data_IF_579570425873
#
_entry.id   IF_579570425873
#
_cell.length_a   1.000
_cell.length_b   1.000
_cell.length_c   1.000
_cell.angle_alpha   90.00
_cell.angle_beta   90.00
_cell.angle_gamma   90.00
#
_symmetry.space_group_name_H-M   'P 1'
#
loop_
_entity.id
_entity.type
_entity.pdbx_description
1 polymer ?
#
# COMPACT_ATOMS: atom_id res chain seq x y z
N UNK A 1 -15.16 8.21 -10.79
CA UNK A 1 -14.21 7.22 -10.73
C UNK A 1 -14.08 7.39 -9.06
N UNK A 2 -13.73 6.30 -8.12
CA UNK A 2 -13.18 6.30 -6.71
C UNK A 2 -12.50 5.74 -6.51
N UNK A 3 -11.00 6.39 -5.78
CA UNK A 3 -10.10 5.57 -5.40
C UNK A 3 -10.18 5.23 -3.91
N UNK A 4 -9.42 4.46 -3.33
CA UNK A 4 -9.08 4.42 -1.92
C UNK A 4 -8.03 4.50 -0.85
N UNK A 5 -8.61 5.12 0.21
CA UNK A 5 -7.55 5.33 0.97
C UNK A 5 -7.61 4.54 2.01
N UNK A 6 -6.33 3.80 2.72
CA UNK A 6 -6.11 3.65 3.96
C UNK A 6 -5.15 4.08 4.84
N UNK A 7 -5.71 5.02 5.65
CA UNK A 7 -5.09 6.01 6.36
C UNK A 7 -4.86 5.04 8.48
N UNK A 8 -4.93 4.02 8.27
CA UNK A 8 -5.04 3.40 9.66
C UNK A 8 -4.69 2.06 9.80
N UNK A 9 -3.11 2.32 10.42
CA UNK A 9 -2.56 0.37 10.57
C UNK A 9 -2.67 -0.04 11.55
N UNK A 10 -3.71 -0.88 11.56
CA UNK A 10 -4.11 -1.69 12.78
C UNK A 10 -2.86 -2.41 12.97
N UNK A 11 -2.00 -2.65 13.05
CA UNK A 11 -1.36 -3.91 12.78
C UNK A 11 0.11 -3.13 13.69
N UNK A 12 0.31 -1.73 13.60
CA UNK A 12 1.70 -1.07 13.94
C UNK A 12 1.49 -1.36 15.82
N UNK A 13 0.66 -1.80 16.48
CA UNK A 13 1.34 -1.87 17.67
C UNK A 13 0.99 -2.96 18.31
N UNK A 14 0.76 -4.44 16.87
CA UNK A 14 0.50 -5.47 17.61
C UNK A 14 1.52 -6.16 18.09
N UNK A 15 1.75 -7.11 18.86
CA UNK A 15 2.77 -8.42 18.80
C UNK A 15 2.61 -8.96 17.81
N UNK A 16 4.07 -8.90 17.05
CA UNK A 16 4.19 -9.76 15.37
C UNK A 16 4.82 -11.34 15.96
N UNK A 17 4.00 -12.39 15.43
CA UNK A 17 4.81 -13.57 15.67
C UNK A 17 4.90 -14.69 14.34
N UNK A 18 6.25 -14.79 13.94
CA UNK A 18 7.26 -15.29 12.60
C UNK A 18 7.21 -16.26 12.70
N UNK A 19 6.95 -17.27 11.56
CA UNK A 19 7.87 -18.31 11.48
C UNK A 19 9.48 -18.49 11.78
N UNK A 20 9.78 -17.45 11.30
CA UNK A 20 11.45 -17.79 10.87
C UNK A 20 12.21 -15.61 10.94
N UNK A 21 13.29 -15.71 11.81
CA UNK A 21 14.02 -14.39 11.37
C UNK A 21 15.37 -14.37 11.25
N UNK A 22 15.93 -13.54 10.27
CA UNK A 22 17.09 -13.52 10.39
C UNK A 22 18.12 -12.75 10.56
N UNK A 23 18.79 -12.95 11.67
CA UNK A 23 19.62 -11.94 12.48
C UNK A 23 19.11 -11.00 12.64
N UNK A 24 19.28 -9.51 12.42
CA UNK A 24 19.11 -8.19 12.73
C UNK A 24 17.66 -7.72 11.84
N UNK A 25 17.22 -8.69 11.22
CA UNK A 25 16.11 -8.19 10.38
C UNK A 25 14.80 -8.60 11.03
N UNK A 26 14.20 -7.90 12.64
CA UNK A 26 13.19 -8.39 13.62
C UNK A 26 12.30 -8.22 12.79
N UNK A 27 10.46 -8.74 13.33
CA UNK A 27 9.58 -8.63 12.72
C UNK A 27 9.10 -7.44 12.81
N UNK A 28 9.07 -6.71 13.86
CA UNK A 28 8.94 -5.31 14.17
C UNK A 28 9.41 -4.25 12.86
N UNK A 29 10.22 -4.67 12.32
CA UNK A 29 10.37 -3.71 11.23
C UNK A 29 9.52 -3.82 9.95
N UNK A 30 8.54 -4.41 10.15
CA UNK A 30 7.45 -4.58 9.07
C UNK A 30 6.54 -3.42 9.82
N UNK A 31 6.42 -3.13 10.85
CA UNK A 31 5.93 -2.06 12.07
C UNK A 31 6.37 -0.50 11.38
N UNK A 32 7.64 0.02 10.96
CA UNK A 32 8.18 0.32 10.88
C UNK A 32 7.60 1.20 9.85
N UNK A 33 7.54 3.12 9.65
CA UNK A 33 7.26 3.91 8.49
C UNK A 33 8.58 3.74 7.82
N UNK A 34 9.44 3.05 7.96
CA UNK A 34 10.51 3.75 7.00
C UNK A 34 11.05 1.95 5.91
N UNK A 35 10.29 2.04 4.93
CA UNK A 35 9.87 0.48 4.04
C UNK A 35 11.33 -0.04 3.67
N UNK A 36 12.08 0.46 4.14
CA UNK A 36 13.68 -0.05 3.96
C UNK A 36 13.61 -0.69 5.16
N UNK A 37 13.45 -0.41 6.41
CA UNK A 37 13.49 -1.17 7.19
C UNK A 37 13.12 -2.79 6.98
N UNK A 38 13.57 -4.00 6.95
CA UNK A 38 12.92 -4.88 6.53
C UNK A 38 12.54 -6.35 7.35
N UNK A 39 11.95 -6.75 7.56
CA UNK A 39 11.86 -8.14 8.32
C UNK A 39 12.50 -9.30 6.89
N UNK A 40 13.10 -10.00 7.74
CA UNK A 40 13.95 -11.41 6.86
C UNK A 40 13.49 -12.60 7.36
N UNK A 41 13.13 -13.84 6.79
CA UNK A 41 12.83 -15.17 6.75
C UNK A 41 14.40 -15.84 6.50
N UNK A 42 14.60 -16.93 7.28
CA UNK A 42 16.53 -17.82 7.59
C UNK A 42 16.09 -18.64 6.07
N UNK A 43 14.32 -18.88 5.34
CA UNK A 43 14.69 -19.49 4.02
C UNK A 43 13.08 -19.05 3.26
N UNK A 44 13.30 -19.57 2.24
CA UNK A 44 12.16 -19.26 1.38
C UNK A 44 10.92 -20.50 1.83
N UNK A 45 11.04 -21.48 1.97
CA UNK A 45 10.02 -22.05 2.79
C UNK A 45 8.74 -21.14 3.50
N UNK A 46 7.67 -21.57 3.46
CA UNK A 46 6.44 -21.29 3.46
C UNK A 46 5.96 -20.43 5.11
N UNK A 47 6.12 -19.01 5.05
CA UNK A 47 6.16 -18.16 5.71
C UNK A 47 5.27 -17.50 6.30
N UNK A 48 5.07 -17.90 7.93
CA UNK A 48 3.50 -17.61 8.79
C UNK A 48 4.02 -15.98 9.30
N UNK A 49 3.32 -14.92 8.96
CA UNK A 49 3.20 -14.05 10.34
C UNK A 49 1.82 -13.54 10.94
N UNK A 50 1.65 -13.93 12.09
CA UNK A 50 0.47 -13.61 12.58
C UNK A 50 0.16 -12.74 13.76
N UNK A 51 -0.49 -12.13 14.47
CA UNK A 51 -1.00 -11.28 15.56
C UNK A 51 -1.66 -11.22 16.02
N UNK A 52 -2.47 -10.61 17.10
CA UNK A 52 -3.89 -10.01 17.53
C UNK A 52 -3.74 -8.69 17.83
N UNK A 53 -5.02 -8.35 17.19
CA UNK A 53 -5.08 -6.79 17.20
C UNK A 53 -5.70 -6.13 19.08
N UNK A 54 -6.10 -7.17 19.80
CA UNK A 54 -6.48 -7.07 21.20
C UNK A 54 -7.60 -6.62 21.18
N UNK A 55 -8.33 -6.09 19.96
CA UNK A 55 -9.69 -6.10 20.28
C UNK A 55 -10.74 -6.62 18.85
N UNK A 56 -11.63 -6.80 18.27
CA UNK A 56 -12.31 -6.94 16.89
C UNK A 56 -12.16 -5.16 16.26
N UNK A 57 -11.36 -5.48 14.99
CA UNK A 57 -10.89 -4.50 14.40
C UNK A 57 -11.97 -4.75 12.82
N UNK A 58 -12.26 -3.22 12.37
CA UNK A 58 -12.71 -3.72 11.17
C UNK A 58 -11.50 -3.78 10.05
N UNK A 59 -11.69 -4.74 9.21
CA UNK A 59 -10.71 -4.94 8.11
C UNK A 59 -11.09 -4.83 6.49
N UNK A 60 -10.58 -4.06 5.37
CA UNK A 60 -11.21 -4.36 3.91
C UNK A 60 -9.54 -4.56 3.29
N UNK A 61 -8.42 -3.84 4.12
CA UNK A 61 -7.19 -4.15 3.18
C UNK A 61 -6.11 -4.50 4.21
N UNK A 62 -5.10 -5.35 3.33
CA UNK A 62 -3.76 -5.43 3.92
C UNK A 62 -2.50 -5.16 2.27
N UNK A 63 -1.85 -4.71 3.03
CA UNK A 63 -0.19 -4.37 2.42
C UNK A 63 0.39 -4.86 2.55
N UNK A 64 1.45 -5.49 1.65
CA UNK A 64 2.73 -5.95 1.62
C UNK A 64 3.54 -5.09 0.73
N UNK A 65 4.40 -4.01 1.32
CA UNK A 65 4.76 -3.26 0.59
C UNK A 65 6.79 -3.29 0.66
N UNK A 66 6.95 -3.53 -0.12
CA UNK A 66 9.18 -3.51 -0.21
C UNK A 66 9.07 -4.62 0.06
N UNK A 67 8.65 -5.48 -0.21
CA UNK A 67 9.31 -7.12 -0.60
C UNK A 67 9.43 -7.57 -1.62
N UNK A 68 10.22 -9.03 -1.28
CA UNK A 68 11.47 -9.98 -2.85
C UNK A 68 10.16 -10.53 -3.16
N UNK A 69 9.06 -11.05 -2.76
CA UNK A 69 9.06 -12.19 -3.40
C UNK A 69 8.24 -12.66 -4.60
N UNK A 70 8.60 -13.60 -5.48
CA UNK A 70 8.51 -13.64 -7.05
C UNK A 70 6.94 -13.73 -7.42
N UNK A 71 6.97 -13.71 -8.80
CA UNK A 71 5.65 -14.15 -9.24
C UNK A 71 5.29 -14.97 -9.63
N UNK A 72 5.95 -15.88 -8.83
CA UNK A 72 5.48 -17.66 -8.40
C UNK A 72 4.62 -17.72 -6.78
N UNK A 73 4.82 -16.13 -6.03
CA UNK A 73 4.81 -16.44 -4.96
C UNK A 73 3.17 -15.85 -4.81
N UNK A 74 2.70 -16.78 -3.12
CA UNK A 74 1.54 -16.08 -3.13
C UNK A 74 1.34 -16.15 -2.13
N UNK A 75 -0.16 -14.80 -1.65
CA UNK A 75 0.03 -14.51 -0.04
C UNK A 75 -1.02 -14.89 0.52
N UNK A 76 -1.60 -15.47 1.09
CA UNK A 76 -2.89 -15.96 2.02
C UNK A 76 -3.02 -15.36 2.97
N UNK A 77 -4.01 -14.50 3.28
CA UNK A 77 -4.68 -14.22 4.70
C UNK A 77 -5.78 -15.13 5.05
N UNK A 78 -5.69 -14.59 6.50
CA UNK A 78 -6.62 -15.25 7.15
C UNK A 78 -7.11 -14.65 8.35
N UNK A 79 -8.39 -14.11 8.82
CA UNK A 79 -8.69 -13.56 9.73
C UNK A 79 -9.93 -14.01 10.70
N UNK A 80 -9.66 -13.98 12.00
CA UNK A 80 -10.58 -14.75 12.78
C UNK A 80 -11.21 -13.96 13.92
N UNK A 81 -12.10 -15.24 14.91
CA UNK A 81 -12.04 -13.98 16.17
C UNK A 81 -11.81 -14.66 17.35
N UNK A 82 -11.02 -15.66 17.03
CA UNK A 82 -10.07 -16.36 17.94
C UNK A 82 -9.03 -16.63 17.45
N UNK A 83 -7.85 -17.02 18.76
CA UNK A 83 -6.70 -17.30 18.29
C UNK A 83 -6.20 -18.50 17.46
N UNK A 84 -7.53 -19.62 17.82
CA UNK A 84 -7.15 -20.86 16.76
C UNK A 84 -7.44 -21.05 15.30
N UNK A 85 -7.89 -19.60 14.73
CA UNK A 85 -8.15 -19.33 13.43
C UNK A 85 -9.84 -20.49 13.00
N UNK A 86 -10.30 -21.07 13.95
CA UNK A 86 -11.72 -21.85 13.63
C UNK A 86 -12.86 -21.18 13.72
N UNK A 87 -13.07 -19.90 14.62
CA UNK A 87 -14.07 -19.12 14.74
C UNK A 87 -14.85 -17.68 13.51
N UNK A 88 -15.64 -17.82 12.89
CA UNK A 88 -15.55 -16.50 12.29
C UNK A 88 -14.55 -16.47 10.83
N UNK A 89 -14.09 -17.66 10.52
CA UNK A 89 -13.05 -17.23 9.83
C UNK A 89 -13.30 -16.84 8.50
N UNK A 90 -12.50 -15.67 7.83
CA UNK A 90 -12.56 -14.92 6.79
C UNK A 90 -10.75 -15.41 6.07
N UNK A 91 -10.79 -15.64 4.91
CA UNK A 91 -9.53 -16.71 4.24
C UNK A 91 -9.37 -15.64 2.32
N UNK A 92 -8.56 -15.11 2.48
CA UNK A 92 -8.28 -14.63 0.30
C UNK A 92 -6.88 -15.22 0.44
N UNK A 93 -6.51 -15.69 -1.05
CA UNK A 93 -5.24 -15.88 -1.44
C UNK A 93 -5.20 -15.15 -2.44
N UNK A 94 -4.49 -14.56 -3.04
CA UNK A 94 -3.82 -14.10 -3.75
C UNK A 94 -1.94 -14.06 -4.44
N UNK A 95 -1.56 -14.01 -5.79
CA UNK A 95 -0.19 -13.94 -6.53
C UNK A 95 0.42 -12.65 -5.98
N UNK A 96 1.27 -12.87 -5.16
CA UNK A 96 1.85 -11.54 -4.98
C UNK A 96 2.25 -10.66 -5.58
N UNK A 97 2.56 -10.91 -7.24
CA UNK A 97 2.54 -10.44 -7.97
C UNK A 97 1.74 -10.96 -9.27
N UNK A 98 1.49 -10.38 -10.39
CA UNK A 98 0.72 -10.93 -11.55
C UNK A 98 1.70 -11.40 -12.15
N UNK A 99 0.88 -12.31 -12.32
CA UNK A 99 1.23 -13.77 -13.56
C UNK A 99 1.27 -12.60 -14.20
N UNK A 100 3.12 -13.32 -15.05
CA UNK A 100 3.75 -13.13 -16.31
C UNK A 100 2.49 -12.93 -17.09
N UNK A 101 1.71 -11.96 -18.26
CA UNK A 101 0.85 -12.37 -19.01
C UNK A 101 1.23 -13.23 -20.27
N UNK A 102 0.70 -14.22 -20.27
CA UNK A 102 1.21 -15.34 -21.66
C UNK A 102 1.19 -14.42 -22.78
N UNK A 103 2.28 -15.07 -23.87
CA UNK A 103 2.58 -14.72 -25.04
C UNK A 103 0.98 -14.66 -25.99
N UNK A 104 1.15 -13.62 -26.11
CA UNK A 104 -0.74 -12.61 -27.26
C UNK A 104 -1.58 -12.99 -26.27
N UNK A 105 -1.10 -12.36 -24.76
CA UNK A 105 -2.35 -11.59 -23.96
C UNK A 105 -1.92 -10.46 -23.75
N UNK A 106 -0.61 -9.80 -24.05
CA UNK A 106 -0.10 -8.75 -23.56
C UNK A 106 -0.49 -7.85 -24.74
N UNK A 107 -0.80 -6.39 -23.61
CA UNK A 107 -1.15 -5.48 -24.62
C UNK A 107 0.05 -4.58 -25.18
N UNK A 108 -0.12 -4.69 -26.69
CA UNK A 108 1.08 -3.88 -27.18
C UNK A 108 1.31 -2.56 -26.60
N UNK A 109 2.63 -2.18 -26.29
CA UNK A 109 3.25 -0.99 -26.04
C UNK A 109 2.69 -0.46 -24.53
N UNK A 110 1.94 -1.73 -23.75
CA UNK A 110 1.97 -1.34 -22.46
C UNK A 110 2.82 -2.38 -21.37
N UNK A 111 2.82 -3.79 -22.05
CA UNK A 111 3.45 -4.75 -21.23
C UNK A 111 5.09 -4.77 -21.45
N UNK A 112 5.87 -5.50 -20.74
CA UNK A 112 7.22 -5.25 -21.37
C UNK A 112 7.36 -7.05 -22.23
N UNK A 113 8.02 -6.89 -22.89
CA UNK A 113 8.24 -7.85 -24.05
C UNK A 113 8.69 -9.74 -23.07
N UNK A 114 7.97 -10.45 -22.82
CA UNK A 114 8.53 -11.55 -22.43
C UNK A 114 7.75 -11.21 -20.52
N UNK A 115 6.50 -10.84 -20.21
CA UNK A 115 5.77 -10.84 -19.32
C UNK A 115 5.98 -9.92 -18.50
N UNK A 116 5.60 -9.21 -17.18
CA UNK A 116 6.09 -8.50 -16.01
C UNK A 116 6.68 -7.32 -16.36
N UNK A 117 6.16 -5.98 -16.27
CA UNK A 117 7.06 -5.08 -16.54
C UNK A 117 6.73 -4.63 -15.47
N UNK A 118 8.27 -4.97 -14.17
CA UNK A 118 8.60 -4.07 -13.30
C UNK A 118 8.72 -2.73 -13.48
N UNK A 119 7.58 -2.11 -12.68
CA UNK A 119 8.15 -0.06 -12.70
C UNK A 119 9.58 -0.36 -11.69
N UNK A 120 10.80 -0.35 -12.38
CA UNK A 120 11.99 -0.75 -12.26
C UNK A 120 12.45 0.30 -11.25
N UNK A 121 11.22 1.43 -10.99
CA UNK A 121 11.42 3.06 -10.45
C UNK A 121 10.60 2.37 -8.90
N UNK A 122 9.81 1.18 -8.84
CA UNK A 122 8.84 1.38 -7.67
C UNK A 122 8.82 0.32 -6.65
N UNK A 123 8.44 0.24 -5.72
CA UNK A 123 9.10 -1.01 -5.04
C UNK A 123 7.88 -1.83 -5.01
N UNK A 124 8.22 -3.36 -5.16
CA UNK A 124 7.44 -3.67 -5.08
C UNK A 124 6.25 -4.07 -3.80
N UNK A 125 4.89 -4.44 -4.19
CA UNK A 125 3.64 -4.30 -3.18
C UNK A 125 3.02 -5.54 -3.68
N UNK A 126 2.34 -5.76 -2.84
CA UNK A 126 0.91 -6.84 -2.50
C UNK A 126 0.27 -5.90 -1.92
N UNK A 127 -1.50 -5.82 -2.48
CA UNK A 127 -2.83 -5.39 -1.94
C UNK A 127 -3.69 -6.78 -2.07
N UNK A 128 -4.38 -6.50 -0.88
CA UNK A 128 -5.18 -7.69 -0.75
C UNK A 128 -6.42 -6.78 -0.51
N UNK A 129 -7.42 -6.62 -1.33
CA UNK A 129 -8.60 -5.68 -0.90
C UNK A 129 -9.92 -6.73 -0.84
N UNK A 130 -10.68 -6.48 0.04
CA UNK A 130 -11.61 -7.15 0.26
C UNK A 130 -13.12 -6.78 1.14
N UNK A 131 -14.31 -7.26 1.40
CA UNK A 131 -15.58 -6.62 2.14
C UNK A 131 -14.71 -6.79 3.24
N UNK A 132 -14.83 -5.08 3.93
CA UNK A 132 -14.49 -5.11 5.22
C UNK A 132 -15.23 -6.13 5.99
N UNK A 133 -14.19 -7.01 7.10
CA UNK A 133 -15.30 -8.44 8.18
C UNK A 133 -14.32 -7.31 9.50
N UNK A 134 -15.41 -7.45 10.54
CA UNK A 134 -14.33 -7.54 11.79
C UNK A 134 -14.36 -8.47 12.59
N UNK A 135 -12.97 -8.69 12.84
CA UNK A 135 -12.19 -9.41 13.27
C UNK A 135 -11.25 -9.26 14.42
N UNK A 136 -10.72 -10.39 14.77
CA UNK A 136 -9.67 -9.68 16.15
C UNK A 136 -7.98 -10.22 15.58
N UNK A 137 -7.84 -11.40 15.12
CA UNK A 137 -6.62 -12.79 15.02
C UNK A 137 -6.55 -12.08 13.62
N UNK A 138 -5.28 -12.17 13.11
CA UNK A 138 -4.67 -12.42 11.55
C UNK A 138 -3.53 -13.32 11.37
N UNK A 139 -3.64 -13.73 10.31
CA UNK A 139 -2.18 -15.05 9.99
C UNK A 139 -2.47 -14.54 8.41
N UNK A 140 -0.48 -14.12 7.78
CA UNK A 140 -0.61 -14.23 6.64
C UNK A 140 0.54 -15.08 6.60
N UNK A 141 0.03 -16.35 5.38
CA UNK A 141 1.04 -17.00 4.67
C UNK A 141 1.50 -16.83 3.31
N UNK A 142 2.90 -16.66 3.04
CA UNK A 142 3.63 -15.74 1.91
C UNK A 142 4.37 -17.80 1.80
N UNK A 143 3.58 -17.84 0.48
CA UNK A 143 4.72 -19.07 -0.15
C UNK A 143 5.44 -18.52 -1.35
N UNK A 144 6.36 -18.59 -1.32
CA UNK A 144 7.65 -18.49 -2.48
C UNK A 144 8.78 -18.96 -2.60
N UNK A 145 8.89 -20.65 -2.33
CA UNK A 145 9.84 -21.72 -2.72
C UNK A 145 10.66 -21.50 -3.95
N UNK A 146 10.13 -20.66 -4.93
CA UNK A 146 11.24 -20.59 -6.24
C UNK A 146 12.07 -19.32 -6.05
N UNK A 147 12.06 -18.44 -4.78
CA UNK A 147 12.12 -16.79 -4.73
C UNK A 147 13.93 -17.29 -4.91
N UNK A 148 14.65 -16.58 -5.21
CA UNK A 148 16.14 -16.62 -6.19
C UNK A 148 17.09 -15.80 -5.44
N UNK A 149 15.86 -15.39 -4.18
CA UNK A 149 17.08 -15.17 -2.84
C UNK A 149 17.05 -15.58 -1.50
N UNK A 150 16.03 -16.95 -1.48
CA UNK A 150 16.24 -18.15 -1.05
C UNK A 150 15.76 -17.81 0.56
N UNK A 151 15.07 -16.68 0.83
CA UNK A 151 14.48 -15.76 1.75
C UNK A 151 13.55 -14.77 1.50
N UNK A 152 12.49 -14.88 1.90
CA UNK A 152 11.30 -13.25 1.96
C UNK A 152 11.79 -12.62 2.91
N UNK A 153 11.76 -11.03 2.31
CA UNK A 153 11.88 -9.88 3.18
C UNK A 153 10.52 -9.16 2.69
N UNK A 154 10.21 -8.27 3.63
CA UNK A 154 8.55 -7.34 3.62
C UNK A 154 9.38 -6.02 4.23
N UNK A 155 8.98 -5.08 3.78
CA UNK A 155 9.62 -3.91 4.37
C UNK A 155 8.30 -2.89 5.03
N UNK A 156 7.67 -3.38 4.84
CA UNK A 156 5.98 -2.49 5.51
C UNK A 156 5.03 -3.60 5.70
N UNK A 157 4.00 -4.50 6.25
CA UNK A 157 2.86 -4.79 6.30
C UNK A 157 1.84 -3.33 6.92
N UNK A 158 0.16 -3.66 6.68
CA UNK A 158 -0.31 -2.49 6.95
C UNK A 158 -1.75 -3.36 7.03
N UNK A 159 -2.43 -3.19 7.90
CA UNK A 159 -4.20 -3.55 7.99
C UNK A 159 -4.58 -2.86 8.41
N UNK A 160 -5.79 -2.50 8.00
CA UNK A 160 -7.14 -1.36 8.17
C UNK A 160 -7.77 -1.59 7.00
N UNK A 161 -9.40 -0.59 7.77
CA UNK A 161 -9.98 -0.09 6.65
C UNK A 161 -9.59 0.90 5.38
N UNK A 162 -10.35 0.88 4.26
CA UNK A 162 -10.42 1.98 3.75
C UNK A 162 -11.86 3.37 3.45
N UNK A 163 -11.81 4.04 3.25
CA UNK A 163 -12.37 5.14 2.92
C UNK A 163 -12.26 5.46 1.32
N UNK A 164 -13.51 5.39 0.57
CA UNK A 164 -13.97 5.42 -0.43
C UNK A 164 -13.93 6.77 -1.09
N UNK A 165 -13.05 7.25 -1.85
CA UNK A 165 -12.69 9.02 -2.14
C UNK A 165 -13.28 9.04 -3.62
N UNK A 166 -14.52 10.07 -3.65
CA UNK A 166 -14.51 9.83 -5.20
C UNK A 166 -14.14 10.91 -5.47
N UNK A 167 -13.07 10.93 -6.87
CA UNK A 167 -12.27 11.76 -7.62
C UNK A 167 -12.55 12.30 -9.16
N UNK A 168 -12.18 13.31 -9.36
CA UNK A 168 -12.51 13.49 -11.15
C UNK A 168 -11.55 12.96 -11.86
N UNK A 169 -11.76 13.13 -12.93
CA UNK A 169 -11.07 12.72 -13.96
C UNK A 169 -9.55 13.60 -13.97
N UNK A 170 -8.27 13.40 -13.94
CA UNK A 170 -7.32 14.35 -13.63
C UNK A 170 -6.34 15.02 -12.84
N UNK A 171 -6.74 13.55 -11.85
CA UNK A 171 -5.88 13.65 -11.02
C UNK A 171 -4.31 13.34 -11.07
N UNK A 172 -3.79 14.10 -11.13
CA UNK A 172 -2.36 14.94 -11.20
C UNK A 172 -1.31 13.71 -10.37
N UNK A 173 -0.67 12.74 -11.12
CA UNK A 173 0.75 11.87 -10.71
C UNK A 173 1.70 12.49 -11.38
N UNK A 174 3.04 12.67 -10.19
CA UNK A 174 4.06 13.26 -10.78
C UNK A 174 5.18 13.09 -10.12
N UNK A 175 6.39 13.78 -10.77
CA UNK A 175 7.75 13.33 -9.66
C UNK A 175 8.22 14.68 -9.23
N UNK A 176 8.64 14.93 -7.80
CA UNK A 176 9.34 15.99 -7.31
C UNK A 176 10.38 16.32 -7.05
N UNK A 177 11.39 16.82 -7.60
CA UNK A 177 13.13 16.69 -7.38
C UNK A 177 13.26 18.05 -6.56
N UNK A 178 14.03 17.41 -5.24
CA UNK A 178 14.58 18.53 -3.99
C UNK A 178 15.61 18.44 -4.54
N UNK A 179 16.79 18.37 -5.82
CA UNK A 179 17.75 18.68 -6.22
C UNK A 179 18.02 20.41 -6.23
N UNK A 180 19.12 20.75 -5.19
CA UNK A 180 19.76 22.15 -4.91
C UNK A 180 20.76 22.10 -6.21
N UNK A 181 20.28 23.09 -6.81
CA UNK A 181 21.59 23.75 -7.87
C UNK A 181 21.90 25.17 -7.61
N UNK A 182 22.91 25.06 -7.17
CA UNK A 182 23.76 26.77 -6.57
C UNK A 182 24.82 26.43 -7.56
N UNK A 183 25.19 27.88 -7.94
CA UNK A 183 25.82 28.42 -8.89
C UNK A 183 27.10 29.47 -8.24
N UNK A 184 28.28 28.63 -8.56
CA UNK A 184 29.28 29.09 -8.24
C UNK A 184 30.02 30.20 -8.24
N UNK A 185 30.70 31.36 -7.44
CA UNK A 185 31.31 32.65 -8.03
C UNK A 185 32.32 32.38 -8.97
N UNK A 186 32.35 31.48 -9.90
CA UNK A 186 33.20 30.99 -11.17
C UNK A 186 31.98 30.99 -12.24
N UNK A 187 30.93 30.74 -11.92
CA UNK A 187 30.08 30.44 -12.89
C UNK A 187 29.74 28.94 -13.09
N UNK A 188 30.57 28.13 -12.72
CA UNK A 188 30.28 26.29 -12.33
C UNK A 188 28.85 26.02 -11.66
N UNK A 189 28.05 25.20 -12.09
CA UNK A 189 26.57 24.79 -11.42
C UNK A 189 27.08 23.57 -10.37
N UNK A 190 26.79 23.60 -9.14
CA UNK A 190 26.98 22.50 -8.15
C UNK A 190 25.69 22.23 -8.21
N UNK A 191 25.37 20.74 -8.06
CA UNK A 191 24.27 20.24 -7.34
C UNK A 191 24.41 19.02 -6.74
N UNK A 192 23.39 19.65 -5.41
CA UNK A 192 23.31 18.56 -4.44
C UNK A 192 21.94 17.48 -4.54
N UNK A 193 22.56 16.36 -5.42
CA UNK A 193 21.26 15.48 -5.47
C UNK A 193 20.50 14.72 -4.71
N UNK A 194 19.62 14.53 -4.88
CA UNK A 194 18.34 14.35 -4.20
C UNK A 194 17.26 13.41 -4.88
N UNK A 195 17.17 12.15 -4.32
CA UNK A 195 16.34 11.31 -4.72
C UNK A 195 14.92 12.00 -4.97
N UNK A 196 14.20 11.95 -6.16
CA UNK A 196 12.93 12.21 -6.59
C UNK A 196 11.36 11.60 -5.84
N UNK A 197 10.83 12.09 -5.20
CA UNK A 197 9.88 11.48 -5.06
C UNK A 197 8.23 11.65 -5.26
N UNK A 198 7.51 10.73 -5.62
CA UNK A 198 6.66 10.71 -6.14
C UNK A 198 5.21 11.61 -5.68
N UNK A 199 4.54 12.05 -5.93
CA UNK A 199 3.54 13.24 -4.93
C UNK A 199 1.65 12.50 -6.34
N UNK A 200 1.02 12.45 -5.83
CA UNK A 200 0.11 12.56 -6.40
C UNK A 200 -1.32 13.70 -5.75
N UNK A 201 -1.57 14.62 -6.47
CA UNK A 201 -2.60 15.49 -6.44
C UNK A 201 -4.38 14.94 -6.66
N UNK A 202 -4.88 15.05 -6.29
CA UNK A 202 -6.65 14.43 -6.15
C UNK A 202 -7.34 15.47 -5.96
N UNK A 203 -8.14 15.97 -7.00
CA UNK A 203 -9.16 16.98 -6.46
C UNK A 203 -10.79 15.75 -6.48
N UNK A 204 -11.60 16.18 -5.01
CA UNK A 204 -11.96 15.36 -5.06
C UNK A 204 -12.96 15.83 -5.46
N UNK A 205 -14.28 15.18 -5.81
CA UNK A 205 -15.74 16.04 -7.02
C UNK A 205 -17.14 15.59 -5.78
N UNK A 206 -17.85 16.89 -5.79
CA UNK A 206 -19.39 16.65 -4.63
C UNK A 206 -19.12 15.87 -4.04
N UNK A 207 -18.93 16.01 -2.66
CA UNK A 207 -18.67 15.12 -1.75
C UNK A 207 -19.56 15.75 -0.68
N UNK A 208 -20.55 14.27 -0.20
CA UNK A 208 -21.47 14.25 0.70
C UNK A 208 -21.12 15.09 2.17
N UNK A 209 -21.89 15.71 2.86
CA UNK A 209 -21.59 16.21 3.74
C UNK A 209 -20.64 15.18 4.80
N UNK A 210 -21.35 13.95 4.90
CA UNK A 210 -20.40 12.79 5.57
C UNK A 210 -19.04 12.28 5.35
N UNK A 211 -18.73 12.59 3.80
CA UNK A 211 -17.22 12.12 3.02
C UNK A 211 -16.58 13.63 3.60
N UNK A 212 -16.88 14.97 3.14
CA UNK A 212 -16.15 15.55 3.95
C UNK A 212 -16.09 15.82 5.67
N UNK A 213 -16.83 15.26 6.06
CA UNK A 213 -16.44 14.80 7.89
C UNK A 213 -15.68 13.97 7.74
N UNK A 214 -15.81 12.73 7.08
CA UNK A 214 -14.52 11.45 7.04
C UNK A 214 -13.59 12.10 6.61
N UNK A 215 -13.34 12.51 5.53
CA UNK A 215 -11.86 13.33 4.98
C UNK A 215 -11.74 13.85 5.93
N UNK A 216 -12.01 15.05 6.75
CA UNK A 216 -11.28 15.92 7.45
C UNK A 216 -10.89 15.10 9.08
N UNK A 217 -12.03 13.56 9.32
CA UNK A 217 -11.07 13.08 10.46
C UNK A 217 -9.92 11.92 10.14
N UNK A 218 -9.59 11.92 8.97
CA UNK A 218 -8.42 11.36 8.02
C UNK A 218 -7.12 11.81 7.85
N UNK A 219 -7.62 13.31 7.94
CA UNK A 219 -6.60 14.26 7.89
C UNK A 219 -6.30 14.79 9.59
N UNK A 220 -6.88 14.77 10.09
CA UNK A 220 -6.67 15.04 11.91
C UNK A 220 -6.05 13.80 11.99
N UNK A 221 -6.48 12.37 12.05
CA UNK A 221 -5.55 11.60 12.48
C UNK A 221 -4.59 10.75 12.36
N UNK A 222 -4.28 10.94 10.66
CA UNK A 222 -3.07 10.35 9.71
C UNK A 222 -2.13 11.99 9.95
N UNK A 223 -2.27 13.25 9.44
CA UNK A 223 -1.84 14.35 8.94
C UNK A 223 -0.46 14.07 8.33
N UNK A 224 0.63 14.59 8.46
CA UNK A 224 1.61 14.16 7.80
C UNK A 224 2.52 13.64 9.06
N UNK A 225 2.24 12.71 9.42
CA UNK A 225 2.87 11.77 10.49
C UNK A 225 2.72 10.62 10.00
N UNK A 226 1.49 10.17 10.13
CA UNK A 226 1.38 8.58 9.52
C UNK A 226 1.31 8.28 8.01
N UNK A 227 1.65 6.94 8.25
CA UNK A 227 1.69 6.42 6.60
C UNK A 227 0.40 6.51 5.57
N UNK A 228 -0.21 6.64 4.90
CA UNK A 228 -1.52 6.50 4.25
C UNK A 228 -1.05 5.55 2.50
N UNK A 229 -2.00 5.06 2.31
CA UNK A 229 -1.86 4.07 0.89
C UNK A 229 -3.03 4.86 0.20
N UNK A 230 -2.65 5.31 -0.91
CA UNK A 230 -3.75 5.55 -2.35
C UNK A 230 -3.94 4.95 -3.67
N UNK A 231 -4.68 4.16 -3.43
CA UNK A 231 -4.94 3.56 -4.77
C UNK A 231 -5.81 4.09 -5.59
N UNK A 232 -5.70 4.61 -6.47
CA UNK A 232 -6.72 5.46 -7.31
C UNK A 232 -7.35 4.62 -8.64
N UNK A 233 -7.36 3.28 -8.82
CA UNK A 233 -7.55 2.02 -9.58
C UNK A 233 -8.16 1.14 -8.65
N UNK A 234 -8.56 0.72 -7.38
CA UNK A 234 -8.78 -0.26 -6.43
C UNK A 234 -9.37 -1.40 -7.40
N UNK A 235 -8.90 -2.71 -7.15
CA UNK A 235 -9.26 -3.90 -7.67
C UNK A 235 -9.54 -3.48 -9.43
N UNK A 236 -9.03 -3.27 -9.88
CA UNK A 236 -8.88 -2.85 -11.79
C UNK A 236 -8.55 -4.31 -12.35
N UNK A 237 -9.08 -4.90 -12.94
CA UNK A 237 -8.47 -5.97 -14.03
C UNK A 237 -7.35 -5.72 -15.09
N UNK A 238 -6.79 -4.32 -15.11
CA UNK A 238 -5.64 -3.57 -15.25
C UNK A 238 -4.38 -3.74 -14.31
N UNK A 239 -4.09 -4.86 -13.74
CA UNK A 239 -3.70 -4.31 -12.15
C UNK A 239 -1.81 -3.59 -12.42
N UNK A 240 -1.78 -3.49 -13.70
CA UNK A 240 -0.46 -2.40 -14.34
C UNK A 240 -1.14 -0.88 -13.99
N UNK A 241 -2.66 -0.68 -13.63
CA UNK A 241 -3.04 0.72 -13.66
C UNK A 241 -3.15 0.50 -12.18
N UNK A 242 -3.34 -0.07 -11.13
CA UNK A 242 -3.53 -0.15 -9.71
C UNK A 242 -2.09 -0.08 -9.44
N UNK A 243 -0.98 -0.73 -9.66
CA UNK A 243 0.03 -0.54 -9.06
C UNK A 243 0.55 0.70 -9.71
N UNK A 244 0.59 1.26 -10.90
CA UNK A 244 0.54 2.91 -11.35
C UNK A 244 0.30 3.67 -10.40
N UNK A 245 -0.81 3.76 -10.26
CA UNK A 245 -1.41 4.85 -9.68
C UNK A 245 -1.61 4.48 -8.29
N UNK A 246 -0.96 3.18 -7.35
CA UNK A 246 -1.17 3.19 -6.13
C UNK A 246 0.59 3.83 -5.30
N UNK A 247 0.49 4.38 -4.07
CA UNK A 247 1.03 4.99 -3.32
C UNK A 247 1.14 5.21 -2.02
N UNK A 248 2.04 4.32 -1.10
CA UNK A 248 2.42 4.52 0.46
C UNK A 248 3.41 5.74 -0.08
N UNK A 249 2.81 6.98 1.35
CA UNK A 249 2.85 8.40 1.18
C UNK A 249 2.25 8.73 2.75
N UNK A 250 2.69 10.18 2.34
CA UNK A 250 1.76 10.61 3.56
C UNK A 250 0.92 12.13 2.99
N UNK A 251 -0.67 12.02 3.51
CA UNK A 251 -0.70 13.60 3.53
C UNK A 251 0.17 14.56 3.68
N UNK A 252 -0.15 15.83 2.86
CA UNK A 252 0.75 16.84 2.57
C UNK A 252 0.00 17.98 2.76
N UNK A 253 -1.07 18.20 2.36
CA UNK A 253 -2.01 19.45 2.27
C UNK A 253 -3.77 18.89 2.47
N UNK A 254 -4.40 19.45 2.55
CA UNK A 254 -5.76 19.16 2.56
C UNK A 254 -6.60 20.59 2.26
N UNK A 255 -7.30 20.75 1.40
CA UNK A 255 -8.24 22.27 1.37
C UNK A 255 -9.37 21.55 1.00
N UNK A 256 -10.56 22.26 1.45
CA UNK A 256 -12.02 21.95 1.32
C UNK A 256 -12.03 23.57 0.91
N UNK A 257 -12.71 23.63 -0.55
CA UNK A 257 -13.75 25.26 -0.29
C UNK A 257 -14.57 24.66 -0.11
N UNK A 258 -15.57 25.18 0.44
CA UNK A 258 -16.54 25.46 0.81
C UNK A 258 -17.94 26.04 -0.21
N UNK A 259 -18.42 25.21 -1.51
CA UNK A 259 -19.26 26.16 -2.11
C UNK A 259 -20.89 26.35 -1.42
N UNK A 260 -20.79 27.72 -0.91
CA UNK A 260 -22.19 27.73 -0.38
C UNK A 260 -23.69 27.27 -2.25
N UNK A 261 -24.44 26.61 -1.69
CA UNK A 261 -25.30 26.64 -2.87
C UNK A 261 -26.21 28.04 -2.62
N UNK A 262 -25.86 28.64 -3.57
CA UNK A 262 -26.36 30.11 -3.88
C UNK A 262 -28.24 29.85 -3.85
N UNK A 263 -28.20 29.93 -2.87
CA UNK A 263 -29.73 29.59 -2.43
C UNK A 263 -30.97 30.06 -3.79
N UNK A 264 -31.70 29.44 -4.68
CA UNK A 264 -32.93 29.67 -5.09
C UNK A 264 -33.44 30.65 -3.89
N UNK A 265 -33.71 31.98 -4.08
CA UNK A 265 -34.58 32.79 -3.66
C UNK A 265 -36.20 32.62 -4.59
N UNK A 266 -37.26 31.97 -3.65
CA UNK A 266 -38.45 32.22 -4.24
C UNK A 266 -38.74 33.47 -4.15
#
# INVERSE_FOLDING_TARGET
MSGRLVHNSVSDDVTLTVTSTAGSYAATNMQNKQPSMKWRSTTDAAQTISGDFGAAEVIGCVVLYNHNISAAGTVAITLASNSGFSTDVYTKTVDALDATAGYGTQKYGHDGYGGYSELGWQQRFTIIWFTPVSRRYFKVVITDTTNSDEYVEVGRMMWGDFTNIPYRYGAELGWREQTEVTRTRGGALRSDARNPYRYTNVESTILTDAQVADALEIFRAAGRRSDVLWSGFPENTDEYLERRYTMLGKLMDYSSSIREAEGSSI
#
